data_IF_010336063867
#
_entry.id   IF_010336063867
#
_cell.length_a   1.000
_cell.length_b   1.000
_cell.length_c   1.000
_cell.angle_alpha   90.00
_cell.angle_beta   90.00
_cell.angle_gamma   90.00
#
_symmetry.space_group_name_H-M   'P 1'
#
loop_
_entity.id
_entity.type
_entity.pdbx_description
1 polymer ?
#
# COMPACT_ATOMS: atom_id res chain seq x y z
N UNK A 1 3.78 -8.44 -19.31
CA UNK A 1 3.91 -6.99 -19.73
C UNK A 1 4.76 -6.38 -18.88
N UNK A 2 5.17 -5.13 -19.48
CA UNK A 2 6.14 -4.36 -18.30
C UNK A 2 5.31 -3.79 -16.97
N UNK A 3 6.10 -4.18 -15.65
CA UNK A 3 5.70 -3.88 -14.78
C UNK A 3 4.77 -2.43 -14.06
N UNK A 4 5.88 -1.26 -14.88
CA UNK A 4 5.15 -0.19 -14.76
C UNK A 4 3.68 0.34 -15.57
N UNK A 5 3.73 -0.36 -16.68
CA UNK A 5 2.56 -0.39 -17.77
C UNK A 5 1.28 -0.99 -16.72
N UNK A 6 1.93 -2.31 -16.16
CA UNK A 6 0.67 -2.85 -15.37
C UNK A 6 -0.03 -2.30 -14.39
N UNK A 7 0.97 -2.00 -13.51
CA UNK A 7 0.54 -0.74 -12.26
C UNK A 7 0.06 0.58 -12.67
N UNK A 8 0.23 1.01 -13.96
CA UNK A 8 -0.13 2.23 -14.09
C UNK A 8 -1.49 2.03 -14.47
N UNK A 9 -1.88 0.82 -15.32
CA UNK A 9 -3.48 0.17 -16.05
C UNK A 9 -4.33 -0.34 -14.87
N UNK A 10 -3.74 -1.36 -14.12
CA UNK A 10 -4.64 -2.02 -12.98
C UNK A 10 -4.95 -1.72 -11.75
N UNK A 11 -3.88 -0.58 -11.20
CA UNK A 11 -3.61 -0.20 -9.95
C UNK A 11 -3.89 1.22 -9.81
N UNK A 12 -3.23 2.20 -10.58
CA UNK A 12 -3.50 3.57 -9.95
C UNK A 12 -4.59 4.21 -11.40
N UNK A 13 -4.58 4.22 -12.33
CA UNK A 13 -5.79 4.10 -12.83
C UNK A 13 -7.14 4.13 -12.48
N UNK A 14 -7.77 2.95 -11.74
CA UNK A 14 -9.26 3.16 -11.58
C UNK A 14 -9.05 3.41 -10.19
N UNK A 15 -7.65 3.72 -9.11
CA UNK A 15 -8.08 4.56 -7.97
C UNK A 15 -8.44 6.09 -8.61
N UNK A 16 -7.19 6.35 -9.42
CA UNK A 16 -7.71 8.03 -9.98
C UNK A 16 -9.00 7.86 -10.78
N UNK A 17 -9.46 6.92 -11.09
CA UNK A 17 -10.96 7.45 -11.80
C UNK A 17 -12.72 7.51 -10.46
N UNK A 18 -12.12 6.79 -9.36
CA UNK A 18 -12.87 6.79 -8.67
C UNK A 18 -13.10 8.09 -7.68
N UNK A 19 -12.04 9.34 -7.41
CA UNK A 19 -12.48 10.28 -7.32
C UNK A 19 -13.33 11.10 -8.51
N UNK A 20 -13.24 11.48 -9.73
CA UNK A 20 -14.10 11.85 -10.72
C UNK A 20 -15.55 11.20 -10.66
N UNK A 21 -15.67 9.59 -10.49
CA UNK A 21 -16.57 9.14 -10.09
C UNK A 21 -17.66 9.81 -8.73
N UNK A 22 -17.10 10.07 -7.88
CA UNK A 22 -17.97 10.49 -6.80
C UNK A 22 -18.12 12.01 -7.02
N UNK A 23 -17.60 12.85 -8.44
CA UNK A 23 -17.87 14.80 -8.73
C UNK A 23 -18.78 14.55 -9.58
N UNK A 24 -19.10 13.29 -10.39
CA UNK A 24 -20.39 13.59 -11.16
C UNK A 24 -21.35 12.53 -10.62
N UNK A 25 -21.69 12.37 -9.16
CA UNK A 25 -22.23 11.45 -9.07
C UNK A 25 -23.87 12.39 -8.43
N UNK A 26 -25.09 12.27 -8.70
CA UNK A 26 -26.10 13.11 -8.48
C UNK A 26 -26.49 12.40 -7.32
N UNK A 27 -27.46 13.73 -6.37
CA UNK A 27 -27.94 13.37 -5.40
C UNK A 27 -28.69 12.65 -5.18
N UNK A 28 -29.67 11.62 -5.68
CA UNK A 28 -30.92 10.93 -5.59
C UNK A 28 -30.35 9.68 -5.17
N UNK A 29 -30.85 9.19 -4.09
CA UNK A 29 -31.15 7.61 -3.41
C UNK A 29 -30.72 6.75 -4.27
N UNK A 30 -31.73 6.83 -5.74
CA UNK A 30 -31.54 5.71 -6.63
C UNK A 30 -30.49 5.18 -7.11
N UNK A 31 -29.22 6.02 -6.81
CA UNK A 31 -28.11 6.27 -7.84
C UNK A 31 -26.96 5.23 -6.84
N UNK A 32 -27.50 4.66 -5.69
CA UNK A 32 -26.69 3.29 -5.05
C UNK A 32 -26.16 2.07 -6.44
N UNK A 33 -27.13 1.73 -7.31
CA UNK A 33 -26.79 0.70 -8.55
C UNK A 33 -25.48 1.25 -9.57
N UNK A 34 -25.11 2.75 -9.54
CA UNK A 34 -23.55 3.16 -10.06
C UNK A 34 -22.86 2.43 -9.62
N UNK A 35 -22.66 2.75 -7.89
CA UNK A 35 -21.46 2.36 -6.75
C UNK A 35 -21.50 0.83 -7.39
N UNK A 36 -22.56 0.22 -7.33
CA UNK A 36 -22.08 -1.74 -7.44
C UNK A 36 -21.65 -1.90 -8.91
N UNK A 37 -22.25 -1.22 -10.32
CA UNK A 37 -22.00 -1.12 -11.43
C UNK A 37 -20.26 -0.79 -11.15
N UNK A 38 -20.07 0.52 -11.51
CA UNK A 38 -18.52 0.72 -10.90
C UNK A 38 -17.35 -0.01 -10.21
N UNK A 39 -18.16 -0.44 -9.20
CA UNK A 39 -17.48 -2.07 -8.45
C UNK A 39 -16.96 -2.77 -8.67
N UNK A 40 -18.00 -3.27 -9.62
CA UNK A 40 -18.23 -4.86 -10.57
C UNK A 40 -17.20 -4.36 -11.73
N UNK A 41 -17.06 -3.48 -12.18
CA UNK A 41 -16.28 -2.87 -13.40
C UNK A 41 -14.38 -3.72 -12.62
N UNK A 42 -14.52 -2.19 -11.53
CA UNK A 42 -12.93 -2.87 -10.82
C UNK A 42 -12.93 -4.03 -10.67
N UNK A 43 -13.47 -4.66 -9.76
CA UNK A 43 -13.35 -6.52 -10.06
C UNK A 43 -13.22 -6.97 -10.75
N UNK A 44 -14.07 -6.98 -12.13
CA UNK A 44 -13.78 -7.70 -13.08
C UNK A 44 -12.70 -7.35 -14.15
N UNK A 45 -12.15 -6.54 -13.87
CA UNK A 45 -10.73 -5.37 -14.20
C UNK A 45 -9.53 -5.99 -13.41
N UNK A 46 -9.56 -6.19 -12.40
CA UNK A 46 -8.76 -6.95 -11.07
C UNK A 46 -8.70 -8.41 -11.52
N UNK A 47 -9.73 -8.92 -11.69
CA UNK A 47 -9.77 -10.82 -12.01
C UNK A 47 -9.17 -10.72 -13.16
N UNK A 48 -9.64 -9.87 -14.36
CA UNK A 48 -8.68 -10.04 -15.56
C UNK A 48 -6.98 -9.67 -15.27
N UNK A 49 -6.65 -8.94 -14.79
CA UNK A 49 -5.46 -8.42 -14.30
C UNK A 49 -4.55 -9.61 -13.71
N UNK A 50 -5.47 -10.42 -13.01
CA UNK A 50 -4.83 -11.93 -12.18
C UNK A 50 -4.81 -13.01 -12.76
N UNK A 51 -5.53 -13.11 -13.23
CA UNK A 51 -6.14 -14.26 -14.15
C UNK A 51 -5.49 -14.37 -15.61
N UNK A 52 -5.14 -13.53 -16.23
CA UNK A 52 -4.71 -13.31 -17.27
C UNK A 52 -2.99 -13.94 -17.48
N UNK A 53 -2.74 -15.18 -17.71
CA UNK A 53 -1.16 -15.51 -17.91
C UNK A 53 -0.02 -14.46 -18.86
N UNK A 54 -0.49 -13.73 -19.71
CA UNK A 54 0.25 -13.04 -20.42
C UNK A 54 0.20 -11.37 -19.96
N UNK A 55 -0.11 -11.20 -18.75
CA UNK A 55 0.13 -10.00 -17.84
C UNK A 55 1.38 -10.24 -16.72
N UNK A 56 1.39 -11.74 -16.84
CA UNK A 56 2.67 -12.20 -15.63
C UNK A 56 4.25 -11.22 -16.29
N UNK A 57 4.58 -10.76 -15.41
CA UNK A 57 5.93 -10.08 -15.66
C UNK A 57 7.11 -11.36 -15.62
N UNK A 58 8.37 -11.31 -16.13
CA UNK A 58 9.19 -11.97 -16.74
C UNK A 58 9.99 -11.54 -15.40
N UNK A 59 9.98 -11.39 -14.24
CA UNK A 59 10.46 -10.74 -13.27
C UNK A 59 10.02 -11.75 -11.87
N UNK A 60 10.48 -12.93 -11.68
CA UNK A 60 9.17 -13.77 -10.89
C UNK A 60 9.12 -13.26 -9.92
N UNK A 61 9.85 -12.37 -8.92
CA UNK A 61 9.55 -11.51 -7.29
C UNK A 61 8.67 -10.37 -7.46
N UNK A 62 8.24 -9.95 -8.72
CA UNK A 62 7.56 -8.51 -8.70
C UNK A 62 5.59 -8.95 -8.84
N UNK A 63 5.27 -10.42 -9.41
CA UNK A 63 3.95 -10.82 -9.59
C UNK A 63 3.24 -10.27 -7.89
N UNK A 64 3.93 -11.15 -7.19
CA UNK A 64 3.09 -11.29 -5.67
C UNK A 64 2.75 -9.46 -5.46
N UNK A 65 4.08 -8.63 -5.81
CA UNK A 65 3.83 -6.99 -5.27
C UNK A 65 2.74 -6.62 -6.00
N UNK A 66 2.81 -6.93 -7.02
CA UNK A 66 1.63 -6.26 -8.30
C UNK A 66 0.03 -6.96 -7.81
N UNK A 67 0.00 -8.21 -7.56
CA UNK A 67 -0.94 -9.04 -6.93
C UNK A 67 -1.66 -7.98 -5.78
N UNK A 68 -0.59 -7.98 -4.69
CA UNK A 68 -1.12 -6.84 -3.11
C UNK A 68 -1.23 -5.85 -3.63
N UNK A 69 -0.97 -4.93 -4.27
CA UNK A 69 -1.32 -3.67 -5.43
C UNK A 69 -2.91 -3.34 -5.98
N UNK A 70 -3.08 -4.38 -6.40
CA UNK A 70 -4.28 -4.69 -7.16
C UNK A 70 -5.39 -5.43 -5.78
N UNK A 71 -5.16 -6.28 -4.86
CA UNK A 71 -5.86 -6.48 -3.90
C UNK A 71 -5.82 -4.97 -2.97
N UNK A 72 -5.11 -4.21 -2.71
CA UNK A 72 -5.31 -2.70 -1.83
C UNK A 72 -6.04 -2.04 -2.85
N UNK A 73 -6.13 -1.91 -4.37
CA UNK A 73 -6.97 -1.32 -5.17
C UNK A 73 -8.58 -1.61 -4.93
N UNK A 74 -8.38 -2.71 -4.69
CA UNK A 74 -9.94 -3.87 -5.17
C UNK A 74 -10.26 -3.42 -3.34
N UNK A 75 -9.82 -3.51 -2.24
CA UNK A 75 -10.33 -3.00 -0.87
C UNK A 75 -10.66 -1.51 -1.01
N UNK A 76 -9.71 -0.65 -1.36
CA UNK A 76 -10.29 0.51 -1.43
C UNK A 76 -11.74 1.23 -1.98
N UNK A 77 -11.51 0.32 -3.62
CA UNK A 77 -12.84 0.66 -4.37
C UNK A 77 -13.88 -0.04 -3.17
N UNK A 78 -13.52 -1.04 -2.97
CA UNK A 78 -14.98 -2.14 -2.15
C UNK A 78 -15.19 -0.50 -0.98
N UNK A 79 -14.08 -0.05 -0.31
CA UNK A 79 -14.65 0.93 0.94
C UNK A 79 -15.22 2.25 0.22
N UNK A 80 -14.70 2.69 -0.86
CA UNK A 80 -15.09 3.70 -1.07
C UNK A 80 -16.64 3.99 -1.60
N UNK A 81 -16.84 3.13 -2.36
CA UNK A 81 -18.21 2.78 -2.95
C UNK A 81 -18.82 1.54 -2.50
N UNK A 82 -18.81 1.09 -1.71
CA UNK A 82 -19.84 0.27 -0.91
C UNK A 82 -20.01 0.64 0.82
N UNK A 83 -18.56 0.67 1.29
CA UNK A 83 -18.81 0.54 2.89
C UNK A 83 -19.44 1.86 2.96
N UNK A 84 -18.40 2.99 2.47
CA UNK A 84 -19.30 4.06 3.41
C UNK A 84 -19.33 5.24 2.44
N UNK A 85 -20.07 6.46 2.15
CA UNK A 85 -20.40 7.17 1.03
C UNK A 85 -19.69 8.65 2.04
N UNK A 86 -18.88 8.73 0.91
CA UNK A 86 -17.64 9.54 1.19
C UNK A 86 -17.99 11.11 1.24
N UNK A 87 -18.79 11.23 -0.03
CA UNK A 87 -19.69 12.71 0.17
C UNK A 87 -20.14 13.70 0.64
N UNK A 88 -20.96 12.30 2.14
CA UNK A 88 -21.59 12.22 3.23
C UNK A 88 -20.80 12.65 4.58
N UNK A 89 -20.18 11.52 4.56
CA UNK A 89 -19.35 10.87 5.94
C UNK A 89 -18.29 12.02 6.31
N UNK A 90 -17.46 11.72 4.95
CA UNK A 90 -16.14 12.40 5.23
C UNK A 90 -16.26 13.97 5.53
N UNK A 91 -15.23 14.51 6.10
CA UNK A 91 -15.35 15.99 6.34
C UNK A 91 -13.45 16.11 6.75
N UNK A 92 -12.81 17.13 6.25
CA UNK A 92 -11.60 17.60 6.55
C UNK A 92 -11.61 18.60 7.52
N UNK A 93 -10.61 19.16 8.23
CA UNK A 93 -10.80 19.50 9.18
C UNK A 93 -10.86 21.21 8.84
N UNK A 94 -10.80 21.77 7.25
CA UNK A 94 -10.26 22.70 6.72
C UNK A 94 -11.81 23.10 5.66
N UNK A 95 -12.67 22.19 6.27
CA UNK A 95 -13.87 22.34 5.42
C UNK A 95 -14.95 23.15 6.13
N UNK A 96 -15.27 24.16 5.57
CA UNK A 96 -16.49 25.76 6.20
C UNK A 96 -17.57 25.47 5.65
N UNK A 97 -17.64 24.25 4.59
CA UNK A 97 -19.08 24.09 4.19
C UNK A 97 -19.17 22.92 4.24
N UNK A 98 -21.16 23.07 4.49
CA UNK A 98 -21.68 22.52 5.43
C UNK A 98 -21.88 20.69 4.10
N UNK A 99 -21.55 21.51 2.85
CA UNK A 99 -21.53 19.83 1.64
C UNK A 99 -20.61 20.05 1.05
N UNK A 100 -19.65 18.91 0.61
CA UNK A 100 -18.94 18.89 -0.42
C UNK A 100 -19.42 19.42 -1.78
N UNK A 101 -20.93 19.38 -2.01
CA UNK A 101 -21.64 19.26 -3.01
C UNK A 101 -21.98 21.32 -3.58
N UNK A 102 -21.31 21.79 -2.26
CA UNK A 102 -21.37 23.62 -3.07
C UNK A 102 -20.16 23.67 -3.57
N UNK A 103 -18.73 22.74 -3.35
CA UNK A 103 -18.01 23.08 -3.78
C UNK A 103 -18.36 23.18 -5.83
N UNK A 104 -16.86 23.80 -6.38
CA UNK A 104 -16.99 23.49 -8.15
C UNK A 104 -16.61 22.37 -8.54
N UNK A 105 -16.92 21.82 -9.45
CA UNK A 105 -16.76 20.21 -10.02
C UNK A 105 -15.34 19.73 -9.81
N UNK A 106 -14.05 20.56 -10.53
CA UNK A 106 -12.84 20.89 -10.31
C UNK A 106 -12.23 20.10 -8.43
N UNK A 107 -13.07 20.95 -7.64
CA UNK A 107 -12.42 21.14 -6.07
C UNK A 107 -13.26 20.10 -5.62
N UNK A 108 -14.20 19.64 -6.35
CA UNK A 108 -14.87 18.29 -5.67
C UNK A 108 -14.24 16.85 -6.55
N UNK A 109 -13.79 17.26 -7.57
CA UNK A 109 -12.33 16.01 -7.93
C UNK A 109 -11.49 15.93 -6.80
N UNK A 110 -10.70 17.30 -6.82
CA UNK A 110 -9.64 16.76 -5.71
C UNK A 110 -9.76 16.84 -4.31
N UNK A 111 -11.07 17.15 -4.14
CA UNK A 111 -11.29 17.21 -2.46
C UNK A 111 -11.67 15.78 -2.21
N UNK A 112 -12.41 14.77 -3.00
CA UNK A 112 -12.41 13.18 -3.06
C UNK A 112 -11.14 12.27 -3.60
N UNK A 113 -10.38 12.93 -4.34
CA UNK A 113 -9.04 12.78 -4.73
C UNK A 113 -8.11 12.69 -3.11
N UNK A 114 -8.03 13.76 -2.42
CA UNK A 114 -7.65 13.90 -1.28
C UNK A 114 -8.41 12.73 -0.88
N UNK A 115 -9.22 12.97 0.18
CA UNK A 115 -10.13 11.83 0.59
C UNK A 115 -9.72 9.80 0.21
N UNK A 116 -9.55 9.82 -0.78
CA UNK A 116 -9.33 8.62 -1.70
C UNK A 116 -7.80 8.34 -1.11
N UNK A 117 -6.98 8.86 -1.29
CA UNK A 117 -5.43 8.83 -0.82
C UNK A 117 -5.17 9.31 0.39
N UNK A 118 -6.16 9.71 1.37
CA UNK A 118 -5.94 9.72 2.72
C UNK A 118 -6.44 8.35 3.60
N UNK A 119 -5.24 7.43 3.21
CA UNK A 119 -5.22 6.04 3.76
C UNK A 119 -5.31 6.67 5.57
N UNK A 120 -4.63 6.89 6.08
CA UNK A 120 -5.16 7.09 7.90
C UNK A 120 -5.65 8.23 8.09
N UNK A 121 -6.65 8.82 6.94
CA UNK A 121 -7.63 10.47 7.21
C UNK A 121 -7.08 11.53 8.19
N UNK A 122 -5.53 11.77 7.98
CA UNK A 122 -5.13 12.77 8.92
C UNK A 122 -5.36 14.21 8.65
N UNK A 123 -6.26 14.51 9.62
CA UNK A 123 -6.85 15.85 9.05
C UNK A 123 -8.50 15.66 8.91
N UNK A 124 -9.01 14.02 9.06
CA UNK A 124 -10.03 14.26 8.66
C UNK A 124 -11.07 13.66 9.74
N UNK A 125 -12.10 13.29 9.68
CA UNK A 125 -12.80 12.71 10.88
C UNK A 125 -12.69 11.74 10.60
N UNK A 126 -12.34 10.97 10.16
CA UNK A 126 -11.91 9.34 10.28
C UNK A 126 -10.76 8.95 10.69
N UNK A 127 -9.82 10.08 10.92
CA UNK A 127 -8.67 10.65 11.39
C UNK A 127 -8.51 9.05 12.35
N UNK A 128 -7.43 7.97 12.00
CA UNK A 128 -7.04 7.01 12.82
C UNK A 128 -6.67 7.48 14.41
N UNK A 129 -6.70 6.83 15.61
CA UNK A 129 -6.57 7.48 16.61
C UNK A 129 -4.90 7.04 16.92
N UNK A 130 -4.34 8.20 17.97
CA UNK A 130 -3.16 7.46 18.40
C UNK A 130 -1.77 7.73 17.07
N UNK A 131 -2.04 8.97 16.37
CA UNK A 131 -1.12 9.63 15.45
C UNK A 131 0.02 10.31 16.23
N UNK A 132 1.52 9.76 16.29
CA UNK A 132 2.59 10.45 16.49
C UNK A 132 2.65 11.74 15.51
N UNK A 133 2.00 13.05 15.99
CA UNK A 133 1.98 14.13 14.85
C UNK A 133 3.37 14.88 15.17
N UNK A 134 4.19 14.71 14.84
CA UNK A 134 5.24 15.31 14.51
C UNK A 134 5.20 16.65 14.10
N UNK A 135 5.17 18.02 14.71
CA UNK A 135 5.07 19.00 14.09
C UNK A 135 6.45 19.92 13.70
N UNK A 136 6.18 19.77 12.05
CA UNK A 136 7.42 20.78 11.55
C UNK A 136 7.04 22.06 11.54
N UNK A 137 8.79 22.81 11.76
CA UNK A 137 7.70 24.22 12.10
C UNK A 137 8.06 24.61 10.35
N UNK A 138 8.99 24.19 10.03
CA UNK A 138 9.18 24.67 9.08
C UNK A 138 9.59 23.65 7.78
N UNK A 139 8.87 23.76 6.67
CA UNK A 139 9.16 22.93 5.08
C UNK A 139 10.42 22.49 4.78
N UNK A 140 11.99 23.58 4.66
CA UNK A 140 12.73 22.71 4.46
C UNK A 140 13.22 21.97 5.48
N UNK A 141 13.15 21.88 6.88
CA UNK A 141 13.47 21.00 7.98
C UNK A 141 12.82 20.01 7.67
N UNK A 142 11.91 19.53 7.10
CA UNK A 142 10.51 18.57 6.78
C UNK A 142 11.37 17.87 5.82
N UNK A 143 11.86 18.40 4.79
CA UNK A 143 12.37 17.96 3.55
C UNK A 143 13.46 17.77 3.74
N UNK A 144 14.74 18.08 4.36
CA UNK A 144 15.65 17.42 4.94
C UNK A 144 15.38 16.19 5.61
N UNK A 145 15.04 16.42 7.25
CA UNK A 145 14.30 14.87 7.93
C UNK A 145 13.95 13.73 6.34
N UNK A 146 12.79 14.16 5.53
CA UNK A 146 12.60 12.97 4.47
C UNK A 146 13.51 12.64 4.26
N UNK A 147 14.21 13.20 2.99
CA UNK A 147 15.55 12.73 2.49
C UNK A 147 16.26 11.69 3.47
N UNK A 148 16.58 12.52 4.58
CA UNK A 148 16.94 11.36 5.58
C UNK A 148 16.91 9.73 5.76
N UNK A 149 15.62 10.04 5.94
CA UNK A 149 14.95 8.94 6.17
C UNK A 149 14.52 8.12 4.68
N UNK A 150 14.11 8.53 3.42
CA UNK A 150 14.34 7.93 2.44
C UNK A 150 15.44 7.37 1.93
N UNK A 151 16.69 7.84 2.73
CA UNK A 151 18.16 7.76 2.54
C UNK A 151 18.18 6.16 3.70
N UNK A 152 17.56 6.23 5.13
CA UNK A 152 17.86 5.43 6.02
C UNK A 152 17.46 4.04 5.55
N UNK A 153 15.52 4.48 4.86
CA UNK A 153 15.25 3.09 4.42
C UNK A 153 15.51 2.42 2.86
N UNK A 154 16.09 3.34 2.33
CA UNK A 154 16.99 2.87 1.41
C UNK A 154 18.18 1.96 1.72
N UNK A 155 19.12 2.37 2.48
CA UNK A 155 19.69 1.51 3.04
C UNK A 155 19.46 -0.12 3.70
N UNK A 156 18.54 -0.06 4.55
CA UNK A 156 17.46 -0.90 5.04
C UNK A 156 16.86 -1.66 4.12
N UNK A 157 16.56 -1.53 3.12
CA UNK A 157 15.88 -1.92 2.17
C UNK A 157 17.27 -3.09 1.10
N UNK A 158 18.56 -2.64 0.76
CA UNK A 158 19.44 -3.11 0.55
C UNK A 158 20.38 -3.85 1.22
N UNK A 159 20.56 -4.05 2.69
CA UNK A 159 20.65 -4.62 3.58
C UNK A 159 19.93 -5.76 4.07
N UNK A 160 18.65 -5.63 3.61
CA UNK A 160 17.77 -6.71 3.82
C UNK A 160 17.49 -7.61 2.51
N UNK A 161 17.84 -6.78 1.83
CA UNK A 161 17.59 -7.93 0.22
C UNK A 161 18.95 -8.75 0.25
N UNK A 162 20.17 -7.88 0.67
CA UNK A 162 21.40 -8.34 1.08
C UNK A 162 21.47 -10.23 1.56
N UNK A 163 21.00 -9.80 2.57
CA UNK A 163 20.73 -10.58 4.22
C UNK A 163 20.03 -11.78 3.52
N UNK A 164 18.85 -11.74 2.60
CA UNK A 164 17.97 -12.72 2.36
C UNK A 164 18.52 -13.34 1.40
N UNK A 165 19.09 -12.50 0.16
CA UNK A 165 19.81 -13.05 -1.26
C UNK A 165 20.66 -14.48 -0.58
N UNK A 166 21.82 -13.99 0.38
CA UNK A 166 22.62 -14.71 1.03
C UNK A 166 22.12 -15.91 1.95
N UNK A 167 21.09 -16.08 2.67
CA UNK A 167 20.13 -17.16 3.17
C UNK A 167 19.62 -18.09 2.65
N UNK A 168 19.04 -17.63 0.95
CA UNK A 168 18.18 -17.97 -0.08
C UNK A 168 19.20 -18.99 -0.53
N UNK A 169 20.71 -18.27 -0.72
CA UNK A 169 21.51 -19.36 -1.61
C UNK A 169 22.02 -20.48 -0.37
N UNK A 170 22.58 -20.09 0.58
CA UNK A 170 22.75 -21.28 1.51
C UNK A 170 22.13 -22.62 1.56
N UNK A 171 21.04 -22.34 1.98
CA UNK A 171 19.80 -23.59 1.88
C UNK A 171 19.67 -24.25 0.49
N UNK A 172 20.06 -23.84 -0.69
CA UNK A 172 20.52 -24.40 -1.57
C UNK A 172 21.77 -24.95 -2.45
N UNK A 173 22.33 -24.49 -1.29
CA UNK A 173 23.89 -25.35 -1.48
C UNK A 173 23.86 -26.69 -0.14
N UNK A 174 22.78 -26.36 0.94
CA UNK A 174 22.87 -27.31 2.16
C UNK A 174 21.43 -28.57 1.63
N UNK A 175 20.58 -28.27 0.87
CA UNK A 175 19.48 -28.71 0.54
C UNK A 175 19.24 -28.83 -0.93
N UNK A 176 20.14 -30.32 -1.77
CA UNK A 176 19.45 -30.86 -2.83
C UNK A 176 18.27 -31.74 -2.47
N UNK A 177 17.38 -31.21 -2.24
CA UNK A 177 16.03 -31.46 -2.36
C UNK A 177 15.70 -31.44 -3.32
N UNK A 178 14.95 -32.59 -4.52
CA UNK A 178 14.50 -32.92 -5.49
C UNK A 178 13.13 -32.52 -5.25
N UNK A 179 12.42 -31.06 -5.70
CA UNK A 179 11.07 -30.37 -5.86
C UNK A 179 10.54 -31.36 -6.81
N UNK A 180 9.62 -32.99 -6.18
CA UNK A 180 8.52 -33.42 -6.87
C UNK A 180 7.17 -32.80 -6.90
N UNK A 181 6.49 -32.17 -7.95
CA UNK A 181 5.28 -32.34 -8.13
C UNK A 181 4.57 -32.92 -8.20
N UNK A 182 3.97 -33.66 -7.34
CA UNK A 182 2.22 -34.12 -6.88
C UNK A 182 1.60 -33.45 -7.95
N UNK A 183 0.65 -34.52 -8.92
CA UNK A 183 -0.58 -33.62 -9.72
C UNK A 183 -1.92 -33.13 -8.61
N UNK A 184 -1.70 -32.67 -7.68
CA UNK A 184 -3.00 -32.39 -6.65
C UNK A 184 -2.79 -30.77 -6.04
N UNK A 185 -1.93 -30.14 -6.22
CA UNK A 185 -1.93 -28.94 -5.79
C UNK A 185 -1.14 -28.44 -4.00
N UNK A 186 -1.01 -29.71 -3.33
CA UNK A 186 -0.53 -29.29 -2.46
C UNK A 186 0.98 -29.33 -2.90
N UNK A 187 1.80 -28.44 -1.99
CA UNK A 187 3.22 -28.51 -2.28
C UNK A 187 4.01 -29.29 -0.58
N UNK A 188 4.05 -30.77 -1.28
CA UNK A 188 4.72 -31.61 0.36
C UNK A 188 6.07 -31.12 0.02
N UNK A 189 7.12 -30.52 0.92
CA UNK A 189 8.21 -30.35 1.02
C UNK A 189 8.54 -31.55 1.60
N UNK A 190 8.89 -32.54 0.84
CA UNK A 190 9.96 -34.11 1.28
C UNK A 190 11.48 -33.43 1.78
N UNK A 191 11.71 -32.82 2.77
CA UNK A 191 12.80 -32.78 3.65
C UNK A 191 13.38 -34.08 3.83
N UNK A 192 14.49 -34.64 3.57
CA UNK A 192 15.33 -35.47 4.51
C UNK A 192 15.47 -34.97 5.84
N UNK A 193 14.91 -35.15 6.89
CA UNK A 193 14.59 -34.76 8.36
C UNK A 193 16.56 -35.73 8.64
N UNK A 194 17.63 -35.25 8.43
CA UNK A 194 18.79 -35.61 9.09
C UNK A 194 20.21 -34.73 9.28
N UNK A 195 19.82 -33.05 9.88
CA UNK A 195 20.72 -32.61 10.89
C UNK A 195 20.00 -31.31 11.10
N UNK A 196 20.04 -31.26 12.41
CA UNK A 196 19.41 -30.07 12.86
C UNK A 196 17.98 -29.00 12.58
N UNK A 197 17.03 -29.21 13.19
CA UNK A 197 15.50 -28.76 12.41
C UNK A 197 16.13 -27.49 13.05
N UNK A 198 16.39 -27.27 14.08
CA UNK A 198 16.68 -25.65 14.69
C UNK A 198 17.70 -25.09 13.69
N UNK A 199 18.60 -25.51 12.89
CA UNK A 199 19.29 -24.25 11.64
C UNK A 199 18.34 -23.96 11.09
N UNK A 200 17.71 -25.20 10.33
CA UNK A 200 16.60 -24.58 9.67
C UNK A 200 15.34 -23.85 9.84
N UNK A 201 14.87 -23.97 10.88
CA UNK A 201 13.91 -22.51 11.96
C UNK A 201 14.68 -21.36 11.83
N UNK A 202 15.81 -21.23 12.02
CA UNK A 202 16.57 -20.01 12.53
C UNK A 202 16.70 -19.61 10.84
N UNK A 203 17.27 -20.10 10.20
CA UNK A 203 17.11 -19.31 8.65
C UNK A 203 15.81 -19.11 8.17
N UNK A 204 14.59 -19.43 7.93
CA UNK A 204 13.43 -19.59 8.02
C UNK A 204 12.89 -18.02 8.64
N UNK A 205 13.32 -17.78 10.17
CA UNK A 205 13.09 -16.98 10.88
C UNK A 205 13.52 -15.36 10.41
N UNK A 206 15.31 -15.48 9.51
CA UNK A 206 16.11 -14.81 9.36
C UNK A 206 15.47 -14.34 8.08
N UNK A 207 14.53 -15.17 7.15
CA UNK A 207 14.69 -15.07 5.74
C UNK A 207 13.08 -13.59 5.86
N UNK A 208 12.28 -14.89 6.73
CA UNK A 208 10.79 -14.21 6.83
C UNK A 208 10.92 -12.90 7.51
N UNK A 209 11.95 -12.21 8.19
CA UNK A 209 12.42 -10.73 9.08
C UNK A 209 13.02 -10.23 7.79
N UNK A 210 14.05 -10.95 6.76
CA UNK A 210 14.51 -10.03 5.93
C UNK A 210 13.20 -9.68 5.07
N UNK A 211 12.77 -10.58 4.52
CA UNK A 211 11.27 -9.73 3.50
C UNK A 211 11.11 -8.87 4.26
N UNK A 212 9.94 -9.18 5.65
CA UNK A 212 9.01 -8.07 6.01
C UNK A 212 9.91 -6.78 6.61
N UNK A 213 11.52 -7.17 6.53
CA UNK A 213 12.45 -5.66 6.82
C UNK A 213 12.42 -4.52 5.50
N UNK A 214 12.58 -5.90 3.86
CA UNK A 214 12.52 -4.88 2.96
C UNK A 214 10.98 -4.21 2.25
N UNK A 215 10.03 -5.02 2.65
CA UNK A 215 8.49 -4.17 2.95
C UNK A 215 8.13 -2.88 3.32
N UNK A 216 8.26 -3.09 4.61
CA UNK A 216 8.84 -1.94 5.80
C UNK A 216 9.43 -1.06 5.17
N UNK A 217 10.53 -1.49 4.80
CA UNK A 217 11.48 -0.27 4.55
C UNK A 217 11.18 0.68 2.77
N UNK A 218 10.72 -0.58 1.75
CA UNK A 218 9.94 -0.36 0.82
C UNK A 218 8.91 0.77 0.68
N UNK A 219 7.84 0.66 1.94
CA UNK A 219 6.89 1.34 1.54
C UNK A 219 6.77 2.72 2.90
N UNK A 220 8.05 2.74 3.47
CA UNK A 220 8.59 4.15 4.14
C UNK A 220 9.26 4.58 3.58
N UNK A 221 9.88 4.53 2.14
CA UNK A 221 10.48 5.11 1.16
C UNK A 221 9.78 5.88 0.22
N UNK A 222 9.32 5.00 -0.39
CA UNK A 222 7.78 5.36 -0.71
C UNK A 222 7.04 6.61 -0.71
N UNK A 223 6.33 6.45 0.49
CA UNK A 223 5.72 7.40 1.48
C UNK A 223 6.54 8.68 1.40
N UNK A 224 8.32 9.01 1.84
CA UNK A 224 8.47 9.80 2.05
C UNK A 224 9.18 10.38 0.50
N UNK A 225 9.21 9.30 -0.06
CA UNK A 225 9.22 10.02 -1.34
C UNK A 225 8.35 10.90 -2.26
N UNK A 226 7.47 10.66 -2.00
CA UNK A 226 5.53 11.36 -2.23
C UNK A 226 5.31 12.23 -1.29
N UNK A 227 6.47 12.45 0.16
CA UNK A 227 5.91 13.76 0.74
C UNK A 227 7.18 14.91 0.63
N UNK A 228 7.59 14.39 0.26
CA UNK A 228 9.16 15.59 -0.59
C UNK A 228 8.67 15.93 -1.87
N UNK A 229 7.95 15.25 -2.64
CA UNK A 229 7.72 16.14 -3.33
C UNK A 229 6.27 16.71 -3.61
N UNK A 230 5.69 16.01 -2.29
CA UNK A 230 4.13 16.95 -1.93
C UNK A 230 4.69 18.59 -1.45
N UNK A 231 5.36 17.84 -0.29
CA UNK A 231 5.61 19.26 0.25
C UNK A 231 6.41 20.47 0.13
N UNK A 232 7.38 20.37 -0.85
CA UNK A 232 8.30 20.99 -1.51
C UNK A 232 7.50 21.88 -2.87
N UNK A 233 6.21 20.78 -3.69
CA UNK A 233 5.85 21.27 -4.37
C UNK A 233 4.27 22.33 -3.73
N UNK A 234 4.56 22.64 -2.41
CA UNK A 234 3.31 23.02 -1.89
C UNK A 234 2.06 22.86 -2.00
N UNK A 235 1.49 21.74 -2.42
CA UNK A 235 0.76 20.60 -2.46
C UNK A 235 0.02 20.54 -1.03
N UNK A 236 1.07 19.97 0.02
CA UNK A 236 0.71 19.83 1.56
C UNK A 236 1.08 20.60 2.26
N UNK A 237 1.36 20.32 3.37
CA UNK A 237 1.83 20.69 4.80
C UNK A 237 2.17 19.80 5.39
N UNK A 238 3.93 19.74 5.92
CA UNK A 238 4.90 19.06 6.51
C UNK A 238 3.85 18.48 7.81
N UNK A 239 3.05 18.55 8.60
CA UNK A 239 2.46 18.45 9.42
C UNK A 239 1.31 17.17 9.17
N UNK A 240 0.89 16.90 8.21
CA UNK A 240 0.39 16.53 7.12
C UNK A 240 0.94 14.79 7.15
N UNK A 241 1.95 15.16 7.24
CA UNK A 241 3.21 13.93 6.79
C UNK A 241 3.44 12.97 7.73
N UNK A 242 3.19 12.46 8.90
CA UNK A 242 3.26 11.78 10.34
C UNK A 242 4.09 10.39 9.99
N UNK A 243 4.94 9.99 10.38
CA UNK A 243 6.06 8.80 10.14
C UNK A 243 4.30 7.42 9.68
N UNK A 244 4.68 6.81 8.55
CA UNK A 244 3.89 6.03 8.28
C UNK A 244 3.43 5.03 8.96
N UNK A 245 4.48 4.36 9.99
CA UNK A 245 4.33 3.53 11.08
C UNK A 245 4.63 3.79 12.22
N UNK A 246 4.47 3.39 13.51
CA UNK A 246 4.77 3.80 14.92
C UNK A 246 5.41 3.45 15.40
N UNK A 247 5.63 3.04 16.49
CA UNK A 247 7.00 2.50 17.10
C UNK A 247 7.32 0.83 16.90
N UNK A 248 8.23 0.46 16.77
CA UNK A 248 8.36 -0.85 16.85
C UNK A 248 8.52 -1.73 18.29
N UNK A 249 8.30 -0.60 19.22
CA UNK A 249 8.76 -1.56 20.71
C UNK A 249 6.94 -1.19 20.72
N UNK A 250 6.64 -0.36 20.39
CA UNK A 250 5.05 -0.90 20.81
C UNK A 250 4.15 -1.60 19.82
N UNK A 251 4.80 -2.46 19.10
CA UNK A 251 3.89 -3.64 18.11
C UNK A 251 3.75 -4.43 18.63
N UNK A 252 3.32 -4.88 19.76
CA UNK A 252 1.99 -5.79 20.86
C UNK A 252 1.02 -5.93 20.06
N UNK A 253 0.52 -4.57 19.63
CA UNK A 253 -1.32 -4.59 18.81
C UNK A 253 -0.68 -3.99 17.48
N UNK A 254 -1.48 -4.33 16.40
CA UNK A 254 -1.54 -3.94 15.33
C UNK A 254 -1.64 -2.14 15.02
N UNK A 255 -3.14 -2.14 15.98
CA UNK A 255 -3.44 -0.76 16.29
C UNK A 255 -2.16 0.25 16.70
N UNK A 256 -1.40 -0.05 17.67
CA UNK A 256 -0.52 0.57 17.97
C UNK A 256 0.78 0.85 16.85
N UNK A 257 1.42 -0.20 16.59
CA UNK A 257 1.80 -0.04 15.07
C UNK A 257 1.57 0.82 13.59
N UNK A 258 0.07 0.50 13.24
CA UNK A 258 -0.06 1.26 11.89
C UNK A 258 -0.71 2.81 12.54
N UNK A 259 -1.44 2.64 13.73
CA UNK A 259 -2.15 4.17 14.20
C UNK A 259 -3.62 2.86 14.56
#
# INVERSE_FOLDING_TARGET
MHPAKFYLIFVLLPQLLIAPFFAFRPERSNFRWTNYTFFTFITLLSLFAILDPHLKSEIPDIDPVLGTAVGGSLFNALHMLLLVDPLTDYRHTTDVFDSTKELPWWKRIYWAACANFAIRGIDWNFQVPHIVTQKHRNRPTFVFYALSRTLIFFILSDVAQYLGSKFRSEDSALGKSKVGIIPSGFIVIHAPLQLSSLTQLTFQIIRTICWGMEDFANLSRLYYCIAIISVSGHLSSPDEWPPLFGSWSEAYCLRNFWG
#
